data_IF_969673467155
#
_entry.id   IF_969673467155
#
_cell.length_a   1.000
_cell.length_b   1.000
_cell.length_c   1.000
_cell.angle_alpha   90.00
_cell.angle_beta   90.00
_cell.angle_gamma   90.00
#
_symmetry.space_group_name_H-M   'P 1'
#
loop_
_entity.id
_entity.type
_entity.pdbx_description
1 polymer ?
#
# COMPACT_ATOMS: atom_id res chain seq x y z
N UNK A 1 24.78 -24.69 -22.44
CA UNK A 1 23.74 -24.85 -21.81
C UNK A 1 22.95 -26.73 -22.46
N UNK A 2 22.61 -27.34 -20.95
CA UNK A 2 22.60 -28.58 -21.55
C UNK A 2 21.16 -28.85 -22.32
N UNK A 3 21.07 -30.12 -23.81
CA UNK A 3 19.50 -30.00 -24.24
C UNK A 3 18.69 -30.36 -23.39
N UNK A 4 18.55 -30.63 -22.09
CA UNK A 4 17.79 -31.40 -21.28
C UNK A 4 17.07 -29.74 -20.14
N UNK A 5 17.87 -28.97 -20.36
CA UNK A 5 17.79 -27.41 -19.80
C UNK A 5 16.90 -26.65 -20.84
N UNK A 6 16.90 -27.23 -21.76
CA UNK A 6 16.25 -26.21 -22.86
C UNK A 6 15.46 -26.70 -23.32
N UNK A 7 14.98 -28.76 -22.93
CA UNK A 7 13.43 -29.02 -23.23
C UNK A 7 12.77 -28.87 -22.15
N UNK A 8 13.15 -28.85 -20.57
CA UNK A 8 12.60 -28.04 -19.78
C UNK A 8 12.33 -26.47 -19.56
N UNK A 9 13.14 -25.83 -19.71
CA UNK A 9 12.59 -24.52 -19.70
C UNK A 9 11.47 -24.42 -20.90
N UNK A 10 11.37 -24.94 -22.06
CA UNK A 10 10.27 -25.17 -22.94
C UNK A 10 9.21 -25.63 -23.02
N UNK A 11 9.17 -26.56 -21.98
CA UNK A 11 7.94 -26.74 -21.68
C UNK A 11 7.54 -26.51 -20.42
N UNK A 12 8.03 -25.84 -19.52
CA UNK A 12 7.59 -25.11 -18.39
C UNK A 12 6.85 -23.39 -19.60
N UNK A 13 7.44 -22.92 -20.02
CA UNK A 13 6.93 -22.26 -21.56
C UNK A 13 5.76 -22.17 -22.32
N UNK A 14 5.33 -23.66 -22.38
CA UNK A 14 4.17 -24.10 -23.26
C UNK A 14 3.30 -24.22 -22.26
N UNK A 15 3.42 -24.74 -21.21
CA UNK A 15 3.07 -25.05 -20.09
C UNK A 15 1.90 -23.71 -19.66
N UNK A 16 2.56 -22.44 -19.25
CA UNK A 16 2.39 -21.24 -18.80
C UNK A 16 1.11 -20.61 -20.31
N UNK A 17 1.88 -20.34 -21.39
CA UNK A 17 0.56 -20.49 -22.24
C UNK A 17 -0.24 -21.10 -22.22
N UNK A 18 -0.09 -22.57 -22.20
CA UNK A 18 -1.69 -22.89 -22.08
C UNK A 18 -2.56 -22.72 -21.05
N UNK A 19 -1.66 -22.60 -19.55
CA UNK A 19 -2.49 -22.01 -18.53
C UNK A 19 -3.70 -20.88 -18.49
N UNK A 20 -3.07 -19.79 -19.54
CA UNK A 20 -3.19 -18.56 -20.01
C UNK A 20 -4.15 -18.54 -21.08
N UNK A 21 -3.73 -19.80 -21.87
CA UNK A 21 -5.20 -19.51 -22.83
C UNK A 21 -6.61 -20.54 -22.37
N UNK A 22 -6.18 -21.25 -21.52
CA UNK A 22 -6.89 -22.02 -21.13
C UNK A 22 -8.09 -21.49 -19.85
N UNK A 23 -7.44 -20.78 -19.20
CA UNK A 23 -7.76 -19.83 -17.84
C UNK A 23 -9.03 -19.01 -18.32
N UNK A 24 -9.68 -18.67 -19.34
CA UNK A 24 -11.23 -17.92 -19.66
C UNK A 24 -12.14 -18.73 -19.76
N UNK A 25 -12.25 -20.18 -19.69
CA UNK A 25 -13.12 -21.33 -19.81
C UNK A 25 -13.24 -21.63 -18.75
N UNK A 26 -13.26 -22.05 -17.54
CA UNK A 26 -13.68 -22.87 -16.35
C UNK A 26 -13.05 -21.96 -15.45
N UNK A 27 -14.05 -21.16 -14.58
CA UNK A 27 -13.96 -20.68 -13.03
C UNK A 27 -15.34 -20.45 -13.16
N UNK A 28 -16.06 -21.77 -13.53
CA UNK A 28 -17.30 -22.42 -13.11
C UNK A 28 -17.25 -23.66 -12.66
N UNK A 29 -16.90 -24.65 -11.80
CA UNK A 29 -17.13 -25.77 -11.38
C UNK A 29 -16.16 -25.72 -10.42
N UNK A 30 -16.56 -25.44 -8.78
CA UNK A 30 -15.91 -26.07 -7.53
C UNK A 30 -16.65 -25.76 -6.68
N UNK A 31 -17.03 -26.67 -6.10
CA UNK A 31 -17.91 -26.76 -5.11
C UNK A 31 -18.13 -26.05 -4.34
N UNK A 32 -19.39 -25.43 -3.88
CA UNK A 32 -20.06 -25.37 -2.86
C UNK A 32 -20.84 -26.33 -1.84
N UNK A 33 -20.83 -26.50 -0.83
CA UNK A 33 -21.18 -27.15 0.31
C UNK A 33 -22.74 -26.54 0.62
N UNK A 34 -23.80 -27.65 1.01
CA UNK A 34 -25.03 -27.02 1.06
C UNK A 34 -25.08 -26.01 2.43
N UNK A 35 -25.91 -24.76 1.91
CA UNK A 35 -26.02 -24.00 3.14
C UNK A 35 -27.81 -23.54 3.03
N UNK A 36 -28.09 -24.37 4.17
CA UNK A 36 -29.43 -24.01 4.23
C UNK A 36 -29.75 -23.05 5.53
N UNK A 37 -30.95 -22.53 4.69
CA UNK A 37 -31.85 -21.31 5.35
C UNK A 37 -30.98 -19.82 5.74
N UNK A 38 -31.50 -19.01 4.58
CA UNK A 38 -31.66 -17.60 4.72
C UNK A 38 -32.82 -17.01 4.67
N UNK A 39 -33.63 -16.50 4.76
CA UNK A 39 -34.88 -15.57 4.68
C UNK A 39 -35.10 -14.75 3.56
N UNK A 40 -35.24 -15.04 2.43
CA UNK A 40 -35.61 -14.14 1.49
C UNK A 40 -35.45 -12.18 1.79
N UNK A 41 -34.74 -11.26 1.21
CA UNK A 41 -34.82 -10.16 2.06
C UNK A 41 -35.91 -9.26 0.91
N UNK A 42 -36.54 -8.71 1.97
CA UNK A 42 -37.70 -7.37 1.38
C UNK A 42 -37.56 -7.00 0.37
N UNK A 43 -38.49 -7.21 -0.84
CA UNK A 43 -37.68 -6.46 -2.31
C UNK A 43 -37.55 -5.07 -2.23
N UNK A 44 -36.67 -5.48 -2.76
CA UNK A 44 -35.40 -4.20 -2.55
C UNK A 44 -35.76 -3.02 -3.14
N UNK A 45 -35.60 -1.86 -2.63
CA UNK A 45 -35.97 -0.15 -3.23
C UNK A 45 -35.41 -0.31 -4.69
N UNK A 46 -35.84 -0.41 -5.61
CA UNK A 46 -35.06 -0.57 -6.74
C UNK A 46 -34.68 0.97 -6.95
N UNK A 47 -33.39 0.90 -7.74
CA UNK A 47 -32.95 1.95 -8.88
C UNK A 47 -33.93 3.33 -8.98
N UNK A 48 -34.86 2.61 -9.31
CA UNK A 48 -35.90 4.25 -10.39
C UNK A 48 -36.64 4.55 -9.19
N UNK A 49 -36.71 3.89 -7.80
CA UNK A 49 -37.33 4.25 -6.40
C UNK A 49 -36.12 5.31 -5.48
N UNK A 50 -35.15 5.04 -5.70
CA UNK A 50 -33.92 5.55 -5.54
C UNK A 50 -33.78 7.02 -5.52
N UNK A 51 -33.42 7.20 -7.30
CA UNK A 51 -33.66 8.00 -8.23
C UNK A 51 -34.89 9.52 -8.07
N UNK A 52 -36.17 8.40 -7.52
CA UNK A 52 -37.23 9.16 -6.97
C UNK A 52 -37.23 10.07 -6.49
N UNK A 53 -36.57 9.35 -4.90
CA UNK A 53 -36.46 10.00 -3.54
C UNK A 53 -35.59 11.09 -3.60
N UNK A 54 -34.36 10.90 -4.52
CA UNK A 54 -33.27 11.93 -4.46
C UNK A 54 -33.65 13.10 -4.83
N UNK A 55 -34.63 13.00 -6.31
CA UNK A 55 -35.33 14.18 -6.87
C UNK A 55 -36.40 14.76 -6.13
N UNK A 56 -37.16 13.82 -5.41
CA UNK A 56 -38.02 14.42 -4.57
C UNK A 56 -37.35 15.00 -3.53
N UNK A 57 -36.36 14.76 -2.62
CA UNK A 57 -35.64 15.61 -1.59
C UNK A 57 -35.57 16.95 -2.11
N UNK A 58 -34.77 17.04 -3.48
CA UNK A 58 -34.22 18.21 -3.83
C UNK A 58 -35.15 19.05 -4.32
N UNK A 59 -36.42 18.42 -4.31
CA UNK A 59 -37.38 19.61 -5.07
C UNK A 59 -37.98 20.15 -3.59
N UNK A 60 -37.86 19.57 -2.43
CA UNK A 60 -38.53 20.36 -1.24
C UNK A 60 -40.01 19.54 -0.79
N UNK A 61 -40.31 18.62 -1.94
CA UNK A 61 -42.01 18.31 -1.77
C UNK A 61 -41.75 17.08 -1.04
N UNK A 62 -41.33 16.65 0.18
CA UNK A 62 -41.37 15.43 1.05
C UNK A 62 -42.95 15.96 1.74
N UNK A 63 -43.72 15.32 2.02
CA UNK A 63 -44.80 14.88 2.79
C UNK A 63 -44.49 14.47 3.75
N UNK A 64 -44.73 14.95 5.27
CA UNK A 64 -43.85 14.09 6.48
C UNK A 64 -44.17 12.93 6.56
N UNK A 65 -44.05 11.83 6.29
CA UNK A 65 -44.59 10.32 7.21
C UNK A 65 -43.48 10.29 8.58
N UNK A 66 -44.80 10.63 9.13
CA UNK A 66 -45.23 10.44 10.76
C UNK A 66 -43.16 10.75 11.11
N UNK A 67 -42.98 11.82 12.14
CA UNK A 67 -42.37 11.94 13.00
C UNK A 67 -42.38 11.12 14.28
N UNK A 68 -41.60 9.64 14.08
CA UNK A 68 -41.61 8.90 15.38
C UNK A 68 -41.01 9.85 16.75
N UNK A 69 -41.23 10.12 18.09
CA UNK A 69 -41.09 11.01 19.09
C UNK A 69 -39.47 10.47 19.29
N UNK A 70 -38.58 11.55 19.20
CA UNK A 70 -37.17 11.71 18.86
C UNK A 70 -36.89 11.39 20.60
N UNK A 71 -35.95 10.10 20.20
CA UNK A 71 -35.55 9.72 22.30
C UNK A 71 -34.52 10.59 22.30
N UNK A 72 -34.30 10.61 23.69
CA UNK A 72 -33.64 12.00 24.08
C UNK A 72 -31.97 11.47 24.04
N UNK A 73 -31.33 12.40 22.87
CA UNK A 73 -29.95 12.28 22.59
C UNK A 73 -29.10 12.29 23.71
N UNK A 74 -28.11 10.98 24.06
CA UNK A 74 -27.36 11.58 25.09
C UNK A 74 -26.74 12.77 25.08
N UNK A 75 -26.37 13.88 25.61
CA UNK A 75 -25.65 14.84 25.37
C UNK A 75 -23.83 14.07 26.19
N UNK A 76 -23.46 14.47 25.10
CA UNK A 76 -21.86 13.84 25.09
C UNK A 76 -21.43 15.56 25.99
N UNK A 77 -20.95 15.10 27.23
CA UNK A 77 -20.02 16.14 27.99
C UNK A 77 -18.54 16.17 26.39
N UNK A 78 -17.91 17.15 26.27
CA UNK A 78 -16.76 17.44 25.42
C UNK A 78 -15.70 16.81 26.75
N UNK A 79 -15.12 15.33 26.40
CA UNK A 79 -14.11 14.82 26.86
C UNK A 79 -12.52 16.17 26.45
N UNK A 80 -12.13 16.70 27.55
CA UNK A 80 -11.54 17.57 27.11
C UNK A 80 -10.13 16.51 27.10
N UNK A 81 -9.47 16.83 25.42
CA UNK A 81 -8.69 16.28 25.21
C UNK A 81 -7.32 16.90 25.42
N UNK A 82 -6.39 16.07 26.45
CA UNK A 82 -5.16 16.40 26.61
C UNK A 82 -4.04 16.64 25.46
N UNK A 83 -3.91 18.12 25.63
CA UNK A 83 -2.83 18.21 23.55
C UNK A 83 -1.89 17.40 24.27
N UNK A 84 -1.55 16.19 23.50
CA UNK A 84 -0.51 15.31 23.69
C UNK A 84 0.53 16.05 22.92
N UNK A 85 1.62 16.31 24.29
CA UNK A 85 3.09 16.92 23.94
C UNK A 85 3.37 16.03 22.69
N UNK A 86 3.84 17.07 21.50
CA UNK A 86 4.59 16.48 20.48
C UNK A 86 6.29 16.27 21.36
N UNK A 87 6.36 15.17 21.42
CA UNK A 87 7.99 14.62 21.94
C UNK A 87 8.19 14.79 20.60
N UNK A 88 9.33 15.99 20.36
CA UNK A 88 10.24 16.15 19.77
C UNK A 88 11.33 14.86 19.33
N UNK A 89 11.59 13.89 18.52
CA UNK A 89 12.45 13.05 18.60
C UNK A 89 13.61 14.00 18.37
N UNK A 90 14.64 13.61 19.45
CA UNK A 90 15.91 13.98 18.81
C UNK A 90 16.75 12.97 18.16
N UNK A 91 17.60 13.23 17.38
CA UNK A 91 18.34 12.62 16.32
C UNK A 91 19.10 11.76 17.56
N UNK A 92 19.13 10.48 17.06
CA UNK A 92 19.55 9.58 18.75
C UNK A 92 21.52 9.23 18.04
N UNK A 93 21.95 10.40 17.69
CA UNK A 93 22.79 10.66 16.82
C UNK A 93 24.19 10.96 17.03
N UNK A 94 24.82 11.90 18.52
CA UNK A 94 25.66 12.19 19.20
C UNK A 94 26.36 11.71 20.54
N UNK A 95 25.93 10.94 20.94
CA UNK A 95 26.27 10.72 22.31
C UNK A 95 26.35 9.17 22.77
N UNK A 96 26.20 8.38 22.38
CA UNK A 96 26.75 6.86 21.61
C UNK A 96 28.04 6.27 22.13
N UNK A 97 28.48 6.06 23.30
CA UNK A 97 29.99 6.08 23.80
C UNK A 97 30.09 4.51 23.01
N UNK A 98 29.61 3.49 22.58
CA UNK A 98 29.65 2.68 21.94
C UNK A 98 29.76 2.60 20.52
N UNK A 99 28.85 3.35 19.86
CA UNK A 99 29.19 3.78 18.64
C UNK A 99 30.42 4.61 18.13
N UNK A 100 31.00 5.26 19.57
CA UNK A 100 32.66 5.59 18.98
C UNK A 100 33.79 4.62 19.14
N UNK A 101 33.22 3.58 20.11
CA UNK A 101 34.02 2.56 20.18
C UNK A 101 34.03 1.58 18.97
N UNK A 102 33.42 1.61 18.62
CA UNK A 102 33.67 0.52 16.87
C UNK A 102 33.97 1.04 15.68
N UNK A 103 33.91 2.80 15.86
CA UNK A 103 34.17 3.46 14.60
C UNK A 103 35.71 3.07 14.66
N UNK A 104 36.40 3.91 15.81
CA UNK A 104 37.76 3.83 15.86
C UNK A 104 39.09 2.63 16.09
N UNK A 105 37.84 1.28 16.11
CA UNK A 105 38.37 -0.02 15.79
C UNK A 105 38.97 -0.53 14.25
N UNK A 106 37.92 -0.03 13.32
CA UNK A 106 38.80 0.10 11.97
C UNK A 106 39.72 1.01 11.15
N UNK A 107 39.64 2.42 11.72
CA UNK A 107 40.80 3.59 11.80
C UNK A 107 41.94 3.04 11.92
N UNK A 108 42.28 2.31 12.99
CA UNK A 108 43.62 1.89 13.03
C UNK A 108 43.61 0.51 12.49
N UNK A 109 43.39 0.02 11.61
CA UNK A 109 43.82 -1.09 11.35
C UNK A 109 44.84 -1.04 10.16
N UNK A 110 46.39 -1.33 9.99
CA UNK A 110 46.92 -1.40 8.81
C UNK A 110 46.30 -1.60 7.98
N UNK A 111 46.20 -1.11 6.37
CA UNK A 111 45.98 -1.59 5.36
C UNK A 111 46.53 -2.24 4.58
N UNK A 112 47.92 -2.44 5.13
CA UNK A 112 49.18 -3.61 4.94
C UNK A 112 48.69 -5.12 5.24
N UNK A 113 47.88 -5.14 6.43
CA UNK A 113 47.18 -6.07 7.10
C UNK A 113 46.51 -7.19 7.17
N UNK A 114 45.36 -5.75 6.09
CA UNK A 114 44.19 -6.24 5.85
C UNK A 114 43.76 -7.33 3.90
N UNK A 115 45.17 -6.87 3.29
CA UNK A 115 45.39 -7.21 1.87
C UNK A 115 46.10 -8.52 2.26
N UNK A 116 45.02 -9.15 2.21
CA UNK A 116 45.69 -10.46 1.90
C UNK A 116 46.98 -11.64 2.55
N UNK A 117 46.95 -12.03 3.37
CA UNK A 117 48.47 -12.34 3.97
C UNK A 117 49.69 -13.16 2.83
N UNK A 118 50.51 -12.75 2.95
CA UNK A 118 51.83 -12.62 2.21
C UNK A 118 51.19 -14.07 1.13
N UNK A 119 51.17 -13.67 0.28
CA UNK A 119 51.27 -15.47 -0.52
C UNK A 119 49.59 -15.70 -1.07
N UNK A 120 48.60 -14.83 -0.95
CA UNK A 120 47.22 -14.78 -1.54
C UNK A 120 47.28 -13.94 -3.37
N UNK A 121 47.32 -14.79 -4.13
CA UNK A 121 47.12 -13.69 -5.19
C UNK A 121 46.24 -12.54 -5.35
N UNK A 122 46.55 -11.56 -5.85
CA UNK A 122 45.12 -10.66 -5.73
C UNK A 122 44.10 -10.79 -6.38
N UNK A 123 42.93 -11.40 -5.83
CA UNK A 123 41.85 -11.59 -6.64
C UNK A 123 41.26 -10.26 -7.78
N UNK A 124 41.21 -10.36 -9.20
CA UNK A 124 40.91 -9.73 -9.88
C UNK A 124 39.60 -9.05 -9.54
N UNK A 125 39.87 -7.25 -9.44
CA UNK A 125 38.72 -6.75 -8.88
C UNK A 125 37.94 -6.57 -10.13
N UNK A 126 37.06 -7.40 -10.53
CA UNK A 126 36.27 -6.91 -11.32
C UNK A 126 35.45 -6.28 -10.60
N UNK A 127 35.28 -5.11 -11.33
CA UNK A 127 34.85 -3.85 -11.34
C UNK A 127 33.07 -4.64 -10.70
N UNK A 128 32.49 -5.12 -9.72
CA UNK A 128 30.99 -4.96 -9.31
C UNK A 128 30.64 -4.06 -9.46
N UNK A 129 29.92 -3.39 -10.50
CA UNK A 129 28.61 -2.73 -10.78
C UNK A 129 28.12 -2.84 -9.46
N UNK A 130 28.24 -2.27 -8.52
CA UNK A 130 26.99 -1.95 -7.83
C UNK A 130 25.88 -2.04 -8.08
N UNK A 131 25.54 -3.13 -8.00
CA UNK A 131 24.07 -3.26 -8.23
C UNK A 131 23.03 -2.58 -7.43
N UNK A 132 23.11 -0.62 -7.81
CA UNK A 132 21.93 0.00 -8.07
C UNK A 132 20.90 -0.03 -8.24
N UNK A 133 20.63 -1.67 -8.79
CA UNK A 133 19.99 -1.79 -9.74
C UNK A 133 18.55 -2.50 -9.04
N UNK A 134 19.15 -2.63 -7.92
CA UNK A 134 17.70 -2.63 -6.63
C UNK A 134 17.46 -1.68 -5.44
N UNK A 135 17.67 -0.25 -5.98
CA UNK A 135 17.32 0.96 -6.02
C UNK A 135 15.83 0.75 -6.57
N UNK A 136 14.81 -0.08 -6.21
CA UNK A 136 13.35 -0.19 -6.87
C UNK A 136 13.07 1.32 -7.31
N UNK A 137 12.93 1.60 -8.16
CA UNK A 137 12.29 3.49 -9.38
C UNK A 137 11.24 3.13 -8.12
N UNK A 138 11.25 3.75 -7.35
CA UNK A 138 10.54 3.88 -5.95
C UNK A 138 9.18 4.73 -7.08
N UNK A 139 8.25 4.14 -7.12
CA UNK A 139 6.78 4.57 -7.98
C UNK A 139 6.43 5.61 -7.69
N UNK A 140 6.96 6.99 -8.36
CA UNK A 140 7.29 8.06 -7.93
C UNK A 140 5.38 8.73 -7.34
N UNK A 141 5.27 8.43 -6.31
CA UNK A 141 3.74 8.90 -6.11
C UNK A 141 3.39 9.41 -7.42
N UNK A 142 1.69 9.29 -7.53
CA UNK A 142 1.47 10.13 -8.57
C UNK A 142 1.30 11.66 -8.26
N UNK A 143 0.89 11.84 -6.73
CA UNK A 143 0.81 13.36 -6.25
C UNK A 143 2.08 13.78 -5.65
N UNK A 144 3.31 13.20 -6.04
CA UNK A 144 4.57 13.86 -6.02
C UNK A 144 5.08 14.25 -7.44
N UNK A 145 4.57 14.05 -8.38
CA UNK A 145 4.79 14.97 -9.48
C UNK A 145 3.40 16.19 -9.66
N UNK A 146 2.38 16.16 -9.39
CA UNK A 146 1.09 17.06 -8.98
C UNK A 146 2.06 18.20 -8.51
N UNK A 147 3.06 17.90 -7.00
CA UNK A 147 3.20 18.81 -5.98
C UNK A 147 4.63 19.68 -6.86
N UNK A 148 5.23 19.20 -7.99
CA UNK A 148 6.03 19.96 -8.40
C UNK A 148 5.41 21.34 -9.21
N UNK A 149 4.36 21.08 -9.93
CA UNK A 149 3.66 22.32 -10.45
C UNK A 149 3.01 23.35 -9.47
N UNK A 150 3.11 24.29 -9.40
CA UNK A 150 1.88 25.50 -8.79
C UNK A 150 0.70 25.25 -9.02
N UNK A 151 0.16 24.86 -10.38
CA UNK A 151 -1.35 24.95 -10.91
C UNK A 151 -1.61 23.17 -10.56
N UNK A 152 -1.03 22.60 -10.49
CA UNK A 152 -1.18 21.19 -10.29
C UNK A 152 -1.03 20.56 -8.25
N UNK A 153 -0.27 21.59 -7.75
CA UNK A 153 -0.52 21.37 -5.75
C UNK A 153 -2.02 21.72 -5.67
N UNK A 154 -2.41 22.69 -6.16
CA UNK A 154 -4.23 22.98 -5.58
C UNK A 154 -5.22 21.62 -5.99
N UNK A 155 -4.78 21.08 -7.19
CA UNK A 155 -5.58 19.33 -7.15
C UNK A 155 -5.46 18.67 -6.52
N UNK A 156 -3.80 18.55 -6.11
CA UNK A 156 -3.51 17.36 -5.32
C UNK A 156 -4.01 17.71 -3.84
N UNK A 157 -3.83 18.99 -3.29
CA UNK A 157 -4.53 19.32 -2.09
C UNK A 157 -6.40 19.17 -2.07
N UNK A 158 -7.12 19.76 -2.94
CA UNK A 158 -8.29 18.99 -2.77
C UNK A 158 -8.29 17.22 -3.36
N UNK A 159 -7.76 16.88 -4.18
CA UNK A 159 -7.92 14.95 -4.00
C UNK A 159 -7.41 14.47 -3.00
N UNK A 160 -6.49 14.91 -2.37
CA UNK A 160 -5.99 14.37 -1.17
C UNK A 160 -7.21 15.10 -0.03
N UNK A 161 -7.88 15.93 -0.11
CA UNK A 161 -8.96 16.05 1.12
C UNK A 161 -10.26 15.44 0.35
N UNK A 162 -10.64 14.78 -0.39
CA UNK A 162 -11.65 14.38 -1.05
C UNK A 162 -11.26 12.62 -0.38
N UNK A 163 -9.85 12.26 -0.56
CA UNK A 163 -9.97 10.72 -0.32
C UNK A 163 -10.20 10.28 1.60
N UNK A 164 -9.17 11.96 1.68
CA UNK A 164 -9.48 11.70 3.09
C UNK A 164 -10.10 12.16 4.27
N UNK A 165 -11.53 11.68 3.12
CA UNK A 165 -12.82 12.14 4.09
C UNK A 165 -13.37 10.58 3.91
N UNK A 166 -13.53 10.37 5.89
CA UNK A 166 -13.89 9.44 6.16
C UNK A 166 -15.00 7.93 5.56
N UNK A 167 -15.41 8.45 4.41
CA UNK A 167 -16.67 7.68 3.83
C UNK A 167 -15.97 7.39 2.34
N UNK A 168 -14.91 7.44 1.96
CA UNK A 168 -14.94 7.24 0.58
C UNK A 168 -13.37 5.83 0.97
#
# INVERSE_FOLDING_TARGET
MDLGNIIYILAIIAYFIYQVTKGNKKAEEQENPPKEGIPTPEKGVTFEDLLREIRDAQRGTSTPKTIEKPKPKPQFEPVRSQKAERTVYKPLEENDDEIQYYKGAFENIDPKKVKTSEGIPDIPKTEVERFDQYASKSKANPYAQLLKNKSSVKQAIVLKEILDRKYF
#
